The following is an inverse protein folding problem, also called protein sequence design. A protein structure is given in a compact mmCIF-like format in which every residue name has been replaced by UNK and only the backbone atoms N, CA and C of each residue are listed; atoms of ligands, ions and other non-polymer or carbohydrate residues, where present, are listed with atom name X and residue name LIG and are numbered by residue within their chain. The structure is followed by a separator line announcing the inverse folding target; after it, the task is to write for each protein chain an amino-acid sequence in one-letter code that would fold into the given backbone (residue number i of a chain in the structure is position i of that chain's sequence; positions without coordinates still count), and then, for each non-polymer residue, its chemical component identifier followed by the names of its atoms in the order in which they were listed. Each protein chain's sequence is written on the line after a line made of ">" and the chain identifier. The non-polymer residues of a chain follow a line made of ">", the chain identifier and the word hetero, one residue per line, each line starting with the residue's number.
data_IF_207262393104
#
_entry.id   IF_207262393104
#
_cell.length_a   1.000
_cell.length_b   1.000
_cell.length_c   1.000
_cell.angle_alpha   90.00
_cell.angle_beta   90.00
_cell.angle_gamma   90.00
#
_symmetry.space_group_name_H-M   'P 1'
#
loop_
_entity.id
_entity.type
_entity.pdbx_description
1 polymer ?
#
# COMPACT_ATOMS: atom_id res chain seq x y z
N UNK A 1 5.47 7.11 -36.52
CA UNK A 1 4.46 8.32 -35.76
C UNK A 1 4.72 9.39 -36.41
N UNK A 2 3.25 10.17 -37.46
CA UNK A 2 3.56 11.41 -37.80
C UNK A 2 4.78 12.17 -36.91
N UNK A 3 5.32 13.46 -37.68
CA UNK A 3 6.13 13.73 -36.42
C UNK A 3 5.08 15.62 -36.21
N UNK A 4 4.00 15.88 -37.01
CA UNK A 4 2.87 16.11 -36.70
C UNK A 4 2.21 15.88 -35.05
N UNK A 5 2.11 14.75 -35.28
CA UNK A 5 1.54 13.79 -33.83
C UNK A 5 1.99 13.90 -32.28
N UNK A 6 3.64 13.60 -32.91
CA UNK A 6 4.42 14.11 -31.88
C UNK A 6 4.69 15.53 -30.93
N UNK A 7 5.10 16.39 -32.49
CA UNK A 7 4.48 18.03 -31.51
C UNK A 7 3.10 18.17 -30.65
N UNK A 8 2.29 17.61 -31.08
CA UNK A 8 0.93 17.92 -30.73
C UNK A 8 0.60 17.32 -29.31
N UNK A 9 1.65 15.59 -29.33
CA UNK A 9 1.56 15.35 -28.12
C UNK A 9 2.59 16.01 -27.10
N UNK A 10 3.29 16.43 -27.58
CA UNK A 10 4.46 17.27 -26.51
C UNK A 10 3.91 18.51 -25.43
N UNK A 11 2.99 19.46 -26.91
CA UNK A 11 2.60 20.69 -26.45
C UNK A 11 1.28 20.20 -25.18
N UNK A 12 0.25 18.98 -25.92
CA UNK A 12 -0.55 18.61 -24.92
C UNK A 12 -0.21 18.25 -23.45
N UNK A 13 0.85 17.62 -23.01
CA UNK A 13 1.24 16.93 -22.33
C UNK A 13 2.28 18.45 -21.72
N UNK A 14 2.86 18.78 -21.62
CA UNK A 14 3.30 20.10 -20.79
C UNK A 14 2.08 21.47 -20.68
N UNK A 15 0.69 21.64 -21.39
CA UNK A 15 -0.22 22.01 -20.77
C UNK A 15 -0.63 21.04 -19.84
N UNK A 16 -1.00 20.04 -20.00
CA UNK A 16 -1.30 18.93 -18.38
C UNK A 16 -0.19 19.75 -17.26
N UNK A 17 0.79 19.41 -17.20
CA UNK A 17 1.52 19.58 -16.32
C UNK A 17 2.19 21.28 -15.71
N UNK A 18 1.18 22.38 -16.55
CA UNK A 18 1.58 23.97 -16.58
C UNK A 18 0.09 24.19 -15.59
N UNK A 19 -0.91 23.12 -16.04
CA UNK A 19 -2.41 23.43 -15.18
C UNK A 19 -2.82 22.39 -13.65
N UNK A 20 -1.77 21.44 -13.72
CA UNK A 20 -1.92 20.70 -12.88
C UNK A 20 -0.75 19.99 -11.84
N UNK A 21 0.75 20.87 -12.06
CA UNK A 21 1.54 20.30 -11.67
C UNK A 21 2.20 19.30 -11.97
N UNK A 22 3.83 19.54 -11.77
CA UNK A 22 4.69 18.68 -12.19
C UNK A 22 3.85 16.93 -11.94
N UNK A 23 4.54 16.29 -13.10
CA UNK A 23 4.01 14.92 -12.58
C UNK A 23 2.63 14.16 -12.74
N UNK A 24 1.73 15.59 -12.74
CA UNK A 24 0.49 15.04 -13.32
C UNK A 24 0.18 14.18 -14.96
N UNK A 25 1.22 14.78 -15.74
CA UNK A 25 1.36 13.18 -16.32
C UNK A 25 2.53 12.84 -17.22
N UNK A 26 2.81 11.17 -17.14
CA UNK A 26 4.42 11.38 -16.86
C UNK A 26 4.19 9.82 -18.49
N UNK A 27 5.08 9.42 -19.07
CA UNK A 27 5.15 7.91 -19.54
C UNK A 27 5.21 6.82 -18.19
N UNK A 28 4.33 6.19 -18.66
CA UNK A 28 4.19 4.15 -17.67
C UNK A 28 5.93 4.19 -17.51
N UNK A 29 6.78 4.16 -18.04
CA UNK A 29 8.42 3.66 -18.13
C UNK A 29 9.05 4.67 -17.24
N UNK A 30 8.31 6.28 -17.20
CA UNK A 30 9.48 7.06 -16.58
C UNK A 30 9.21 7.09 -15.20
N UNK A 31 8.73 6.52 -14.43
CA UNK A 31 8.88 5.73 -12.98
C UNK A 31 9.98 4.86 -12.62
N UNK A 32 10.88 5.15 -12.23
CA UNK A 32 12.06 3.80 -12.25
C UNK A 32 10.81 2.99 -11.11
N UNK A 33 11.40 1.33 -11.75
CA UNK A 33 10.87 0.74 -10.78
C UNK A 33 11.23 0.51 -9.60
N UNK A 34 10.97 0.96 -8.45
CA UNK A 34 11.01 1.48 -7.15
C UNK A 34 10.55 0.08 -6.94
N UNK A 35 11.36 -0.53 -5.67
CA UNK A 35 10.62 -1.99 -4.90
C UNK A 35 9.73 -1.08 -4.44
N UNK A 36 8.37 -2.12 -4.44
CA UNK A 36 7.26 -1.65 -3.25
C UNK A 36 7.65 -1.14 -2.29
N UNK A 37 7.52 0.00 -1.58
CA UNK A 37 6.87 0.31 0.07
C UNK A 37 6.08 -0.71 0.34
N UNK A 38 6.50 -1.77 1.01
CA UNK A 38 5.67 -2.51 2.22
C UNK A 38 5.77 -2.67 3.34
N UNK A 39 4.94 -3.07 4.02
CA UNK A 39 4.52 -3.89 5.48
C UNK A 39 4.59 -5.00 5.56
N UNK A 40 5.03 -5.27 6.61
CA UNK A 40 5.70 -7.24 6.41
C UNK A 40 4.06 -7.65 7.44
N UNK A 41 4.07 -8.76 7.23
CA UNK A 41 2.38 -8.87 7.74
C UNK A 41 2.82 -9.38 9.08
N UNK A 42 4.08 -9.69 9.57
CA UNK A 42 4.44 -10.32 10.89
C UNK A 42 4.88 -12.50 10.09
N UNK A 43 4.10 -13.04 9.17
CA UNK A 43 4.34 -14.06 8.87
C UNK A 43 5.37 -14.07 7.54
N UNK A 44 6.44 -14.45 7.85
CA UNK A 44 7.65 -14.66 6.98
C UNK A 44 7.00 -15.29 5.50
N UNK A 45 6.41 -16.72 5.98
CA UNK A 45 5.61 -17.52 4.54
C UNK A 45 4.70 -16.36 4.06
N UNK A 46 3.95 -15.63 4.45
CA UNK A 46 2.66 -14.76 3.69
C UNK A 46 3.74 -13.60 2.57
N UNK A 47 4.55 -13.28 3.61
CA UNK A 47 5.67 -12.28 3.37
C UNK A 47 6.22 -12.55 1.76
N UNK A 48 6.76 -13.89 1.77
CA UNK A 48 7.21 -14.85 0.61
C UNK A 48 6.12 -14.72 -0.60
N UNK A 49 5.16 -15.67 0.03
CA UNK A 49 4.17 -15.98 -1.13
C UNK A 49 3.64 -14.68 -1.74
N UNK A 50 3.70 -13.33 -1.14
CA UNK A 50 3.10 -11.87 -2.03
C UNK A 50 4.11 -11.67 -2.74
N UNK A 51 5.81 -12.40 -3.02
CA UNK A 51 6.43 -11.78 -3.35
C UNK A 51 6.95 -10.58 -4.00
N UNK A 52 6.54 -9.51 -2.96
CA UNK A 52 6.92 -8.62 -2.86
C UNK A 52 7.72 -7.72 -1.40
N UNK A 53 6.97 -9.35 -0.28
CA UNK A 53 7.96 -8.85 0.59
C UNK A 53 6.63 -8.75 2.01
N UNK A 54 5.50 -8.95 1.81
CA UNK A 54 5.03 -7.80 2.80
C UNK A 54 3.32 -7.00 2.17
N UNK A 55 2.76 -6.64 2.42
CA UNK A 55 1.20 -5.23 1.93
C UNK A 55 2.00 -4.30 1.00
N UNK A 56 1.17 -3.84 0.16
CA UNK A 56 1.79 -2.83 -0.22
C UNK A 56 1.63 -1.46 0.36
N UNK A 57 2.00 -0.21 0.31
CA UNK A 57 1.61 0.59 1.06
C UNK A 57 0.56 1.54 -0.24
N UNK A 58 0.07 2.53 0.28
CA UNK A 58 -0.58 3.48 -0.80
C UNK A 58 -1.75 2.53 -1.65
N UNK A 59 -2.05 0.70 -1.44
CA UNK A 59 -3.40 0.10 -2.18
C UNK A 59 -3.90 -0.02 -0.73
N UNK A 60 -5.22 -0.85 -1.54
CA UNK A 60 -6.20 -1.25 -0.37
C UNK A 60 -5.81 -2.67 -0.61
N UNK A 61 -5.84 -3.64 0.98
CA UNK A 61 -5.91 -5.28 0.78
C UNK A 61 -7.36 -5.41 1.44
N UNK A 62 -7.57 -6.59 0.66
CA UNK A 62 -8.75 -7.52 1.42
C UNK A 62 -8.55 -8.35 1.81
N UNK A 63 -9.16 -8.68 3.65
CA UNK A 63 -8.86 -9.94 3.48
C UNK A 63 -9.38 -10.53 4.54
N UNK A 64 -10.24 -11.78 3.61
CA UNK A 64 -11.19 -12.31 4.34
C UNK A 64 -11.71 -14.00 4.39
N UNK A 65 -12.49 -14.40 5.34
CA UNK A 65 -12.10 -15.72 5.39
C UNK A 65 -13.35 -15.90 6.90
N UNK A 66 -13.25 -17.54 7.21
CA UNK A 66 -14.47 -17.76 7.83
C UNK A 66 -14.19 -17.18 9.74
N UNK A 67 -15.68 -17.08 10.43
CA UNK A 67 -15.25 -16.94 11.71
C UNK A 67 -13.74 -17.26 12.19
N UNK A 68 -13.20 -16.84 13.76
CA UNK A 68 -11.71 -16.92 14.53
C UNK A 68 -10.80 -17.66 13.22
N UNK A 69 -10.87 -17.70 12.07
CA UNK A 69 -9.95 -17.89 10.99
C UNK A 69 -8.43 -16.86 10.98
N UNK A 70 -8.78 -15.88 11.76
CA UNK A 70 -7.27 -14.87 12.71
C UNK A 70 -7.31 -13.53 11.58
N UNK A 71 -8.32 -13.52 10.97
CA UNK A 71 -8.08 -11.81 10.02
C UNK A 71 -7.78 -10.85 11.09
N UNK A 72 -8.63 -10.53 12.36
CA UNK A 72 -8.28 -9.52 13.11
C UNK A 72 -6.53 -10.02 13.62
N UNK A 73 -6.06 -10.41 14.22
CA UNK A 73 -5.22 -11.27 14.86
C UNK A 73 -3.88 -10.65 13.43
N UNK A 74 -4.22 -11.25 12.24
CA UNK A 74 -3.44 -10.68 11.09
C UNK A 74 -3.01 -9.42 11.09
N UNK A 75 -3.98 -8.52 10.80
CA UNK A 75 -4.25 -7.20 10.67
C UNK A 75 -3.18 -6.43 12.35
N UNK A 76 -3.61 -7.17 13.38
CA UNK A 76 -3.18 -6.47 14.61
C UNK A 76 -1.29 -6.68 14.09
N UNK A 77 -0.76 -7.93 13.68
CA UNK A 77 0.70 -8.35 13.21
C UNK A 77 0.70 -7.26 12.45
N UNK A 78 0.16 -6.95 11.18
CA UNK A 78 0.52 -6.19 10.48
C UNK A 78 1.08 -4.72 11.02
N UNK A 79 -0.40 -4.47 11.71
CA UNK A 79 -0.03 -3.11 12.61
C UNK A 79 0.99 -2.98 13.72
N UNK A 80 1.62 -3.90 14.29
CA UNK A 80 2.62 -4.44 15.38
C UNK A 80 3.89 -3.82 14.48
N UNK A 81 3.98 -4.74 13.04
CA UNK A 81 4.95 -4.21 12.48
C UNK A 81 5.11 -2.97 11.53
N UNK A 82 3.93 -2.09 11.73
CA UNK A 82 4.07 -1.17 11.00
C UNK A 82 4.31 0.21 12.16
N UNK A 83 3.89 -0.04 13.36
CA UNK A 83 4.87 0.78 14.57
C UNK A 83 5.94 0.55 15.29
N UNK A 84 6.57 -1.01 14.55
CA UNK A 84 8.48 -1.15 15.11
C UNK A 84 8.99 -0.48 13.65
N UNK A 85 8.31 0.15 13.08
CA UNK A 85 9.02 0.42 11.92
C UNK A 85 8.94 2.01 11.74
N UNK A 86 8.32 2.68 12.85
CA UNK A 86 8.01 4.22 12.92
C UNK A 86 6.79 4.76 12.60
N UNK A 87 5.76 3.76 12.28
CA UNK A 87 4.81 3.88 11.82
C UNK A 87 3.80 4.35 12.60
N UNK A 88 2.42 5.20 12.17
CA UNK A 88 1.23 5.45 13.28
C UNK A 88 0.28 4.52 12.11
N UNK A 89 -0.24 3.64 12.92
CA UNK A 89 -2.00 2.92 12.49
C UNK A 89 -2.87 3.24 12.94
N UNK A 90 -4.29 3.36 12.31
CA UNK A 90 -5.43 3.62 12.92
C UNK A 90 -6.08 2.18 12.51
N UNK A 91 -6.91 1.60 13.88
CA UNK A 91 -8.01 0.68 13.80
C UNK A 91 -9.11 1.29 13.89
N UNK A 92 -10.08 0.95 12.70
CA UNK A 92 -11.49 0.99 12.69
C UNK A 92 -12.27 -0.05 12.80
N UNK A 93 -12.77 -0.24 14.73
CA UNK A 93 -13.13 -1.56 15.06
C UNK A 93 -14.48 -1.19 14.74
N UNK A 94 -15.30 -1.67 13.39
CA UNK A 94 -16.71 -1.60 12.87
C UNK A 94 -17.65 -2.76 13.94
N UNK A 95 -16.79 -4.15 13.93
CA UNK A 95 -17.23 -5.30 15.04
C UNK A 95 -17.30 -4.61 16.38
N UNK A 96 -16.85 -4.16 17.34
CA UNK A 96 -16.89 -3.48 18.26
C UNK A 96 -16.57 -4.74 19.01
N UNK A 97 -15.44 -5.56 18.80
CA UNK A 97 -15.11 -6.85 19.12
C UNK A 97 -13.35 -6.84 19.30
N UNK A 98 -12.88 -5.98 19.47
CA UNK A 98 -10.92 -5.35 19.52
C UNK A 98 -11.17 -5.76 21.32
N UNK A 99 -10.25 -6.39 21.12
CA UNK A 99 -9.63 -6.39 23.28
C UNK A 99 -8.16 -6.12 22.69
N UNK A 100 -8.19 -4.74 23.63
CA UNK A 100 -7.07 -3.58 23.69
C UNK A 100 -5.66 -4.82 24.27
N UNK A 101 -6.32 -5.89 25.35
CA UNK A 101 -5.28 -6.36 26.14
C UNK A 101 -4.14 -7.53 25.19
N UNK A 102 -5.23 -8.03 24.09
CA UNK A 102 -4.71 -9.04 23.60
C UNK A 102 -4.35 -8.02 22.03
N UNK A 103 -4.59 -6.88 21.94
CA UNK A 103 -3.60 -6.24 20.91
C UNK A 103 -2.14 -6.42 21.77
N UNK A 104 -2.13 -5.62 22.91
CA UNK A 104 -0.83 -5.03 23.32
C UNK A 104 -0.16 -6.33 23.60
N UNK A 105 -0.47 -7.79 23.74
CA UNK A 105 0.20 -9.01 23.30
C UNK A 105 0.74 -9.75 22.35
N UNK A 106 0.23 -9.16 20.96
CA UNK A 106 0.74 -8.66 19.63
C UNK A 106 1.37 -7.84 19.53
N UNK A 107 1.90 -6.91 20.24
CA UNK A 107 3.05 -5.98 19.92
C UNK A 107 2.50 -4.68 19.33
N UNK A 108 0.96 -4.61 19.34
CA UNK A 108 0.88 -3.10 19.14
C UNK A 108 0.95 -2.39 19.80
#
# INVERSE_FOLDING_TARGET
>A
MDDNKRRALSAALGQIEKQFGKGAVMRMGDRPSDAADVISTGSLGLDLALGIGGLPKGRVVEIYGPESSGKTTLTLQVIANCQRNGGTAAFVDAEHALDPTYAEKLGV
#
